data_IF_752612692078
#
_entry.id   IF_752612692078
#
_cell.length_a   1.000
_cell.length_b   1.000
_cell.length_c   1.000
_cell.angle_alpha   90.00
_cell.angle_beta   90.00
_cell.angle_gamma   90.00
#
_symmetry.space_group_name_H-M   'P 1'
#
loop_
_entity.id
_entity.type
_entity.pdbx_description
1 polymer ?
#
# COMPACT_ATOMS: atom_id res chain seq x y z
N UNK A 1 -59.50 -20.69 36.87
CA UNK A 1 -58.35 -21.08 37.06
C UNK A 1 -57.58 -21.87 35.48
N UNK A 2 -57.27 -20.46 34.96
CA UNK A 2 -56.08 -21.34 33.62
C UNK A 2 -55.37 -20.63 33.51
N UNK A 3 -54.02 -21.25 33.60
CA UNK A 3 -53.10 -20.34 33.80
C UNK A 3 -52.82 -19.99 32.28
N UNK A 4 -52.07 -19.01 31.61
CA UNK A 4 -51.71 -18.26 30.83
C UNK A 4 -50.05 -18.44 31.26
N UNK A 5 -49.56 -19.35 30.15
CA UNK A 5 -48.08 -19.25 29.83
C UNK A 5 -47.17 -18.51 28.93
N UNK A 6 -46.49 -17.82 29.88
CA UNK A 6 -45.58 -16.46 29.14
C UNK A 6 -44.23 -17.58 28.42
N UNK A 7 -44.71 -17.07 26.58
CA UNK A 7 -43.42 -18.13 26.11
C UNK A 7 -42.84 -16.64 26.13
N UNK A 8 -41.56 -16.41 27.17
CA UNK A 8 -40.72 -15.60 26.45
C UNK A 8 -40.05 -16.05 25.29
N UNK A 9 -40.51 -15.09 24.05
CA UNK A 9 -39.57 -15.23 22.64
C UNK A 9 -38.11 -14.44 22.93
N UNK A 10 -37.18 -15.39 23.30
CA UNK A 10 -35.77 -14.74 23.18
C UNK A 10 -35.50 -14.41 21.60
N UNK A 11 -35.74 -13.34 21.52
CA UNK A 11 -35.28 -12.55 19.87
C UNK A 11 -34.17 -12.92 19.65
N UNK A 12 -33.95 -13.71 18.37
CA UNK A 12 -32.64 -14.18 18.22
C UNK A 12 -32.10 -12.84 17.21
N UNK A 13 -30.69 -12.57 17.80
CA UNK A 13 -30.69 -11.56 16.35
C UNK A 13 -30.49 -11.56 14.97
N UNK A 14 -30.44 -10.91 13.83
CA UNK A 14 -30.83 -10.80 12.50
C UNK A 14 -29.39 -11.51 11.74
N UNK A 15 -28.45 -10.82 12.56
CA UNK A 15 -27.54 -10.70 11.50
C UNK A 15 -26.69 -12.09 12.84
N UNK A 16 -25.29 -12.78 12.34
CA UNK A 16 -24.71 -13.30 12.99
C UNK A 16 -23.85 -12.90 13.23
N UNK A 17 -22.98 -12.72 14.22
CA UNK A 17 -21.52 -11.40 14.97
C UNK A 17 -20.65 -11.86 13.44
N UNK A 18 -20.50 -12.79 12.58
CA UNK A 18 -19.79 -12.67 11.28
C UNK A 18 -20.03 -11.63 10.46
N UNK A 19 -21.50 -11.75 10.16
CA UNK A 19 -22.20 -11.21 8.98
C UNK A 19 -22.02 -9.70 9.87
N UNK A 20 -22.46 -8.90 10.88
CA UNK A 20 -21.92 -7.95 11.80
C UNK A 20 -20.07 -7.09 11.15
N UNK A 21 -19.80 -8.23 11.45
CA UNK A 21 -17.66 -8.29 11.66
C UNK A 21 -17.48 -7.92 9.92
N UNK A 22 -18.08 -8.32 9.15
CA UNK A 22 -18.02 -7.88 7.81
C UNK A 22 -19.01 -7.15 7.21
N UNK A 23 -19.84 -6.24 7.91
CA UNK A 23 -20.23 -5.31 7.60
C UNK A 23 -19.43 -4.12 8.32
N UNK A 24 -18.89 -4.18 9.53
CA UNK A 24 -18.35 -3.63 9.77
C UNK A 24 -16.95 -3.13 9.21
N UNK A 25 -16.13 -4.03 8.55
CA UNK A 25 -15.03 -4.40 7.79
C UNK A 25 -15.35 -3.82 6.33
N UNK A 26 -16.26 -4.13 5.91
CA UNK A 26 -16.94 -4.08 4.73
C UNK A 26 -16.75 -2.07 4.78
N UNK A 27 -17.11 -1.01 6.02
CA UNK A 27 -17.50 0.13 5.79
C UNK A 27 -16.07 0.68 6.31
N UNK A 28 -15.03 0.08 7.19
CA UNK A 28 -13.89 0.69 7.47
C UNK A 28 -13.34 0.65 6.06
N UNK A 29 -13.42 -0.68 5.33
CA UNK A 29 -12.58 -0.09 3.58
C UNK A 29 -13.14 0.89 2.61
N UNK A 30 -14.25 1.03 3.35
CA UNK A 30 -14.79 2.18 2.21
C UNK A 30 -14.22 3.35 2.88
N UNK A 31 -14.60 3.74 4.23
CA UNK A 31 -14.49 4.64 4.59
C UNK A 31 -12.76 5.30 4.26
N UNK A 32 -11.86 4.47 4.83
CA UNK A 32 -10.09 4.44 4.15
C UNK A 32 -9.67 5.14 2.96
N UNK A 33 -10.72 4.70 1.80
CA UNK A 33 -10.78 4.79 0.48
C UNK A 33 -10.92 6.36 0.56
N UNK A 34 -12.42 7.07 0.77
CA UNK A 34 -13.00 8.35 1.15
C UNK A 34 -11.53 9.09 1.25
N UNK A 35 -11.25 8.88 2.84
CA UNK A 35 -10.15 9.80 3.35
C UNK A 35 -9.07 9.76 2.76
N UNK A 36 -8.74 8.84 1.75
CA UNK A 36 -7.48 8.71 1.10
C UNK A 36 -7.82 9.90 -0.06
N UNK A 37 -8.88 10.02 -0.75
CA UNK A 37 -9.60 10.31 -1.71
C UNK A 37 -9.25 11.92 -1.06
N UNK A 38 -9.88 12.36 0.08
CA UNK A 38 -9.67 13.67 0.82
C UNK A 38 -8.55 14.72 0.85
N UNK A 39 -7.78 13.45 1.36
CA UNK A 39 -5.89 13.69 2.00
C UNK A 39 -5.59 14.41 0.29
N UNK A 40 -5.87 13.75 -0.66
CA UNK A 40 -5.42 13.84 -1.88
C UNK A 40 -5.51 15.30 -2.62
N UNK A 41 -7.22 14.99 -2.23
CA UNK A 41 -8.09 16.04 -2.79
C UNK A 41 -7.60 17.71 -2.13
N UNK A 42 -7.17 17.43 -0.88
CA UNK A 42 -7.12 18.59 -0.16
C UNK A 42 -6.36 20.06 -0.42
N UNK A 43 -6.72 20.85 -0.81
CA UNK A 43 -6.09 22.26 -0.85
C UNK A 43 -5.12 22.76 0.19
N UNK A 44 -5.69 22.59 1.55
CA UNK A 44 -4.81 23.11 2.68
C UNK A 44 -4.33 21.73 2.97
N UNK A 45 -2.87 22.05 3.64
CA UNK A 45 -2.14 21.09 4.62
C UNK A 45 -2.92 20.63 5.69
N UNK A 46 -3.96 21.02 6.94
CA UNK A 46 -4.81 21.42 7.68
C UNK A 46 -5.61 20.35 7.32
N UNK A 47 -6.48 19.78 6.06
CA UNK A 47 -7.70 19.48 5.88
C UNK A 47 -7.19 17.25 5.61
N UNK A 48 -5.66 18.19 4.96
CA UNK A 48 -5.12 17.07 4.37
C UNK A 48 -3.96 16.18 5.40
N UNK A 49 -3.48 16.97 6.68
CA UNK A 49 -3.28 16.19 7.74
C UNK A 49 -4.47 15.58 8.59
N UNK A 50 -5.76 16.17 8.66
CA UNK A 50 -7.09 15.66 9.00
C UNK A 50 -7.00 14.36 8.44
N UNK A 51 -7.45 14.07 7.11
CA UNK A 51 -7.93 13.28 6.91
C UNK A 51 -6.50 12.19 6.32
N UNK A 52 -5.53 12.27 6.51
CA UNK A 52 -4.35 11.19 6.72
C UNK A 52 -4.48 10.45 8.54
N UNK A 53 -4.91 11.71 9.27
CA UNK A 53 -5.05 11.28 10.46
C UNK A 53 -6.44 9.93 10.76
N UNK A 54 -7.52 10.04 9.94
CA UNK A 54 -8.58 9.83 10.11
C UNK A 54 -8.15 8.24 9.48
N UNK A 55 -7.69 8.07 8.25
CA UNK A 55 -7.19 7.33 7.28
C UNK A 55 -6.43 6.30 8.46
N UNK A 56 -5.41 6.58 8.87
CA UNK A 56 -4.53 5.98 9.87
C UNK A 56 -5.40 5.26 10.72
N UNK A 57 -5.96 6.43 11.30
CA UNK A 57 -7.04 5.64 12.56
C UNK A 57 -7.99 4.52 11.70
N UNK A 58 -8.24 4.44 11.15
CA UNK A 58 -9.40 3.68 10.40
C UNK A 58 -8.73 2.42 10.07
N UNK A 59 -7.35 2.44 9.23
CA UNK A 59 -6.70 1.49 9.26
C UNK A 59 -6.63 0.48 10.52
N UNK A 60 -6.05 1.47 11.58
CA UNK A 60 -5.77 0.28 12.96
C UNK A 60 -7.03 -0.26 13.41
N UNK A 61 -8.45 0.57 13.03
CA UNK A 61 -9.66 -0.38 13.76
C UNK A 61 -10.01 -1.78 12.74
N UNK A 62 -9.17 -1.46 11.64
CA UNK A 62 -10.09 -2.15 10.00
C UNK A 62 -8.81 -3.50 10.90
N UNK A 63 -7.34 -3.06 10.91
CA UNK A 63 -6.45 -4.45 11.29
C UNK A 63 -6.73 -5.18 12.50
N UNK A 64 -7.12 -4.69 13.67
CA UNK A 64 -7.94 -5.02 15.03
C UNK A 64 -8.94 -6.09 14.73
N UNK A 65 -9.99 -5.18 13.79
CA UNK A 65 -11.10 -6.22 13.49
C UNK A 65 -11.04 -7.37 12.38
N UNK A 66 -9.71 -6.95 11.65
CA UNK A 66 -9.08 -8.80 11.36
C UNK A 66 -8.60 -9.56 12.00
N UNK A 67 -7.81 -9.35 12.81
CA UNK A 67 -6.63 -10.10 13.44
C UNK A 67 -7.90 -10.71 14.53
N UNK A 68 -9.37 -9.99 15.46
CA UNK A 68 -10.71 -10.60 15.46
C UNK A 68 -10.83 -11.31 15.22
N UNK A 69 -11.20 -11.41 13.69
CA UNK A 69 -11.93 -12.31 12.72
C UNK A 69 -11.07 -13.75 12.45
N UNK A 70 -9.94 -13.14 12.28
CA UNK A 70 -9.10 -14.48 11.82
C UNK A 70 -9.02 -15.63 13.44
N UNK A 71 -9.14 -14.69 14.50
CA UNK A 71 -8.51 -16.27 15.83
C UNK A 71 -9.96 -16.15 15.97
N UNK A 72 -11.28 -15.59 15.34
CA UNK A 72 -12.82 -16.79 15.57
C UNK A 72 -12.51 -17.40 14.37
N UNK A 73 -12.30 -17.41 13.43
CA UNK A 73 -12.54 -18.14 12.32
C UNK A 73 -13.71 -17.65 11.33
N UNK A 74 -14.02 -16.28 11.50
CA UNK A 74 -14.64 -15.72 10.92
C UNK A 74 -14.70 -15.23 9.44
N UNK A 75 -13.47 -15.33 9.31
CA UNK A 75 -12.64 -14.54 8.17
C UNK A 75 -12.44 -15.76 7.32
N UNK A 76 -13.12 -15.47 5.76
CA UNK A 76 -12.44 -16.76 4.69
C UNK A 76 -11.79 -15.53 3.82
N UNK A 77 -10.34 -15.86 3.62
CA UNK A 77 -9.71 -15.05 2.79
C UNK A 77 -9.91 -15.29 1.69
N UNK A 78 -10.64 -14.11 0.88
CA UNK A 78 -11.03 -13.54 -0.35
C UNK A 78 -10.21 -14.54 -1.19
N UNK A 79 -10.53 -15.00 -1.92
CA UNK A 79 -9.43 -15.76 -3.29
C UNK A 79 -8.54 -14.89 -3.34
N UNK A 80 -7.52 -15.54 -4.01
CA UNK A 80 -6.60 -14.66 -4.56
C UNK A 80 -6.81 -14.12 -5.45
N UNK A 81 -6.45 -12.59 -5.66
CA UNK A 81 -7.00 -11.48 -6.11
C UNK A 81 -7.01 -12.25 -8.13
N UNK A 82 -8.01 -12.16 -8.75
CA UNK A 82 -7.82 -12.59 -9.94
C UNK A 82 -6.93 -12.23 -10.74
N UNK A 83 -5.72 -13.03 -11.04
CA UNK A 83 -4.80 -12.55 -11.57
C UNK A 83 -4.72 -11.51 -12.76
N UNK A 84 -5.82 -11.39 -13.51
CA UNK A 84 -6.08 -10.89 -14.73
C UNK A 84 -5.94 -9.31 -13.90
N UNK A 85 -6.66 -9.26 -13.14
CA UNK A 85 -6.83 -7.56 -12.15
C UNK A 85 -5.86 -7.31 -11.74
N UNK A 86 -5.11 -8.11 -11.37
CA UNK A 86 -3.18 -7.47 -10.63
C UNK A 86 -2.62 -7.03 -12.30
N UNK A 87 -2.94 -8.15 -13.42
CA UNK A 87 -2.14 -8.32 -14.63
C UNK A 87 -2.60 -6.09 -15.18
N UNK A 88 -3.84 -6.35 -15.14
CA UNK A 88 -4.02 -5.02 -15.51
C UNK A 88 -3.87 -4.01 -14.96
N UNK A 89 -4.08 -3.75 -13.01
CA UNK A 89 -3.68 -2.52 -12.77
C UNK A 89 -1.62 -2.47 -12.95
N UNK A 90 -0.99 -3.27 -13.24
CA UNK A 90 0.12 -3.06 -13.40
C UNK A 90 0.30 -2.45 -14.95
N UNK A 91 -0.29 -3.08 -16.14
CA UNK A 91 -0.65 -2.58 -17.35
C UNK A 91 -0.80 -0.94 -17.35
N UNK A 92 -1.84 -0.49 -16.50
CA UNK A 92 -2.47 0.63 -16.12
C UNK A 92 -1.32 1.58 -16.46
N UNK A 93 -0.35 0.94 -14.60
CA UNK A 93 0.26 1.71 -13.69
C UNK A 93 1.69 1.89 -14.98
N UNK A 94 2.15 1.05 -15.61
CA UNK A 94 3.35 1.16 -16.51
C UNK A 94 3.17 2.17 -17.48
N UNK A 95 1.86 2.14 -18.33
CA UNK A 95 1.23 3.11 -19.24
C UNK A 95 1.18 4.04 -18.87
N UNK A 96 0.66 4.74 -17.61
CA UNK A 96 0.91 6.41 -16.61
C UNK A 96 2.08 6.58 -16.19
N UNK A 97 2.92 5.72 -16.20
CA UNK A 97 4.28 6.17 -15.96
C UNK A 97 5.21 6.58 -17.37
N UNK A 98 4.90 5.99 -18.29
CA UNK A 98 5.25 6.11 -19.68
C UNK A 98 5.20 7.41 -19.59
N UNK A 99 3.48 7.94 -19.75
CA UNK A 99 3.01 8.90 -20.53
C UNK A 99 3.53 9.91 -19.32
N UNK A 100 3.37 10.10 -17.93
CA UNK A 100 4.47 10.93 -17.04
C UNK A 100 5.33 11.39 -17.37
N UNK A 101 6.16 10.49 -18.23
CA UNK A 101 7.77 10.83 -18.96
C UNK A 101 7.61 11.17 -19.99
N UNK A 102 6.77 11.33 -20.90
CA UNK A 102 6.64 11.89 -22.53
C UNK A 102 6.29 13.58 -21.86
N UNK A 103 4.98 13.85 -20.81
CA UNK A 103 4.94 14.55 -20.30
C UNK A 103 6.28 15.69 -19.75
N UNK A 104 6.90 15.33 -18.90
CA UNK A 104 7.97 15.76 -18.01
C UNK A 104 9.21 16.07 -19.47
N UNK A 105 9.20 15.06 -20.19
CA UNK A 105 10.19 15.57 -21.51
C UNK A 105 9.56 16.67 -22.53
N UNK A 106 8.17 16.94 -22.69
CA UNK A 106 7.53 18.00 -23.68
C UNK A 106 7.53 19.41 -22.28
N UNK A 107 7.70 19.13 -21.09
CA UNK A 107 7.92 20.37 -20.42
C UNK A 107 9.12 20.92 -20.03
N UNK A 108 10.11 20.24 -20.76
CA UNK A 108 11.67 20.34 -20.73
C UNK A 108 11.57 20.71 -19.03
N UNK A 109 11.19 19.48 -18.07
CA UNK A 109 11.10 19.84 -16.39
C UNK A 109 12.51 18.89 -16.34
N UNK A 110 13.47 18.03 -17.28
CA UNK A 110 13.90 17.34 -17.08
C UNK A 110 15.39 17.44 -17.00
N UNK A 111 16.00 19.06 -16.89
CA UNK A 111 17.24 19.70 -16.80
C UNK A 111 17.47 20.22 -15.56
N UNK A 112 16.83 19.81 -14.56
CA UNK A 112 17.59 20.15 -13.06
C UNK A 112 18.21 19.27 -12.25
N UNK A 113 19.18 18.06 -12.99
CA UNK A 113 19.85 17.16 -12.02
C UNK A 113 21.35 16.87 -12.63
N UNK A 114 21.76 17.51 -13.33
CA UNK A 114 23.67 17.20 -14.14
C UNK A 114 24.32 17.49 -12.61
N UNK A 115 24.20 16.56 -11.98
CA UNK A 115 25.51 16.47 -11.01
C UNK A 115 26.38 14.90 -11.93
N UNK A 116 27.42 15.77 -12.65
CA UNK A 116 28.06 14.93 -12.86
C UNK A 116 29.32 14.89 -11.70
N UNK A 117 29.40 13.31 -11.17
CA UNK A 117 30.30 13.24 -10.04
C UNK A 117 31.72 12.85 -11.10
N UNK A 118 32.60 14.08 -11.43
CA UNK A 118 33.79 14.28 -11.49
C UNK A 118 35.06 13.23 -10.77
N UNK A 119 35.23 11.83 -10.91
CA UNK A 119 36.37 11.67 -10.69
C UNK A 119 37.76 12.52 -10.39
N UNK A 120 38.06 12.60 -9.61
CA UNK A 120 39.92 12.87 -10.20
C UNK A 120 40.67 11.74 -10.54
N UNK A 121 41.35 12.20 -11.14
CA UNK A 121 42.38 10.83 -12.37
C UNK A 121 43.85 11.35 -11.12
N UNK A 122 44.16 10.42 -10.30
CA UNK A 122 45.22 10.17 -9.68
C UNK A 122 45.98 9.54 -10.84
N UNK A 123 46.95 10.02 -11.08
CA UNK A 123 48.54 9.59 -11.76
C UNK A 123 49.35 9.02 -10.55
N UNK A 124 49.94 7.62 -10.72
CA UNK A 124 50.66 7.23 -10.19
C UNK A 124 51.65 6.70 -11.21
N UNK A 125 52.27 7.26 -11.88
CA UNK A 125 54.14 6.54 -11.93
C UNK A 125 54.45 5.66 -11.36
N UNK A 126 54.85 4.01 -12.01
CA UNK A 126 55.51 3.06 -11.64
C UNK A 126 56.82 3.30 -11.69
N UNK A 127 57.75 3.39 -11.82
CA UNK A 127 59.17 3.28 -11.90
C UNK A 127 60.03 2.02 -12.57
N UNK A 128 60.33 1.76 -13.70
CA UNK A 128 61.29 0.46 -13.77
C UNK A 128 62.49 0.81 -12.95
N UNK A 129 62.93 -0.83 -12.48
CA UNK A 129 63.98 -1.36 -12.35
C UNK A 129 64.12 -3.17 -12.26
N UNK A 130 65.02 -3.43 -12.41
CA UNK A 130 64.94 -5.09 -13.09
C UNK A 130 65.20 -5.92 -12.42
N UNK A 131 65.26 -7.30 -12.72
CA UNK A 131 66.12 -8.33 -12.39
C UNK A 131 65.39 -9.33 -12.08
N UNK A 132 66.17 -10.49 -12.79
CA UNK A 132 65.98 -12.29 -12.43
C UNK A 132 65.03 -13.22 -13.22
N UNK A 133 65.34 -13.63 -14.08
CA UNK A 133 64.76 -14.46 -14.83
C UNK A 133 65.16 -15.47 -13.76
N UNK A 134 64.65 -16.85 -13.47
CA UNK A 134 65.03 -17.77 -14.44
C UNK A 134 63.75 -19.22 -14.40
N UNK A 135 63.63 -19.51 -15.69
CA UNK A 135 63.28 -20.84 -15.73
C UNK A 135 62.35 -21.93 -14.96
N UNK A 136 61.60 -22.24 -15.67
CA UNK A 136 61.35 -23.81 -15.94
C UNK A 136 60.18 -24.32 -16.71
N UNK A 137 60.02 -25.38 -17.29
CA UNK A 137 59.43 -26.05 -18.34
C UNK A 137 58.29 -26.12 -18.62
#
# INVERSE_FOLDING_TARGET
MDQQQYQQGQARPILSDEDLAYTVLADLKRVVREYATAATEANCQQIRQLFTNLMNSTLQMQGNLYNLMLQHNMYDTSSPALRQEVDKQLKMNQQTAQKTQQFLQQQHLGGYASHQYQAPQQQLHQQQNPGVNPYFM
#
